data_IF_930545760383
#
_entry.id   IF_930545760383
#
_cell.length_a   1.000
_cell.length_b   1.000
_cell.length_c   1.000
_cell.angle_alpha   90.00
_cell.angle_beta   90.00
_cell.angle_gamma   90.00
#
_symmetry.space_group_name_H-M   'P 1'
#
loop_
_entity.id
_entity.type
_entity.pdbx_description
1 polymer ?
#
# COMPACT_ATOMS: atom_id res chain seq x y z
N UNK A 1 -5.97 -9.74 -21.05
CA UNK A 1 -6.54 -10.39 -19.20
C UNK A 1 -7.75 -10.07 -18.82
N UNK A 2 -8.80 -10.50 -18.21
CA UNK A 2 -9.73 -9.65 -17.46
C UNK A 2 -9.71 -8.66 -16.95
N UNK A 3 -9.93 -7.56 -17.31
CA UNK A 3 -10.27 -6.31 -16.22
C UNK A 3 -9.90 -5.96 -14.81
N UNK A 4 -10.82 -7.44 -13.98
CA UNK A 4 -10.73 -7.46 -12.42
C UNK A 4 -9.24 -7.63 -12.29
N UNK A 5 -8.65 -8.60 -12.79
CA UNK A 5 -7.34 -9.39 -12.73
C UNK A 5 -5.96 -8.25 -12.98
N UNK A 6 -6.55 -7.29 -13.92
CA UNK A 6 -5.17 -6.05 -14.27
C UNK A 6 -5.28 -5.21 -13.36
N UNK A 7 -6.35 -5.00 -12.35
CA UNK A 7 -7.19 -3.92 -11.48
C UNK A 7 -6.48 -4.73 -10.44
N UNK A 8 -6.63 -5.97 -10.06
CA UNK A 8 -6.40 -6.85 -8.55
C UNK A 8 -4.25 -6.53 -8.86
N UNK A 9 -3.81 -7.06 -9.91
CA UNK A 9 -2.32 -6.24 -10.18
C UNK A 9 -2.23 -5.23 -9.36
N UNK A 10 -2.76 -4.40 -10.47
CA UNK A 10 -2.45 -2.57 -9.68
C UNK A 10 -2.48 -2.50 -8.56
N UNK A 11 -3.40 -2.93 -8.08
CA UNK A 11 -3.78 -2.40 -6.52
C UNK A 11 -2.68 -3.14 -5.27
N UNK A 12 -2.38 -4.64 -6.09
CA UNK A 12 -1.07 -4.99 -5.26
C UNK A 12 0.35 -4.51 -5.54
N UNK A 13 0.47 -3.66 -6.23
CA UNK A 13 1.64 -3.01 -6.62
C UNK A 13 1.72 -1.59 -6.02
N UNK A 14 0.67 -1.04 -5.93
CA UNK A 14 0.55 -0.16 -4.88
C UNK A 14 0.90 0.17 -3.85
N UNK A 15 0.03 -1.56 -3.04
CA UNK A 15 0.48 -1.51 -1.69
C UNK A 15 1.56 -2.35 -1.46
N UNK A 16 2.29 -2.67 -2.13
CA UNK A 16 4.11 -3.05 -2.28
C UNK A 16 4.62 -1.85 -1.90
N UNK A 17 4.34 -0.50 -3.05
CA UNK A 17 4.81 0.37 -2.71
C UNK A 17 4.92 1.25 -1.47
N UNK A 18 3.68 1.03 -1.26
CA UNK A 18 3.07 1.79 0.12
C UNK A 18 4.16 1.01 1.47
N UNK A 19 4.01 -0.44 1.67
CA UNK A 19 4.59 -0.93 2.42
C UNK A 19 6.22 -1.03 2.35
N UNK A 20 6.93 -0.60 0.97
CA UNK A 20 7.82 -0.03 0.63
C UNK A 20 8.12 1.43 1.54
N UNK A 21 7.71 2.16 1.01
CA UNK A 21 7.86 3.37 1.85
C UNK A 21 7.26 3.13 3.73
N UNK A 22 6.75 2.51 3.81
CA UNK A 22 6.41 2.53 5.18
C UNK A 22 7.39 2.21 6.21
N UNK A 23 8.28 1.07 5.20
CA UNK A 23 9.49 0.57 5.80
C UNK A 23 10.90 1.90 6.27
N UNK A 24 10.78 2.51 4.88
CA UNK A 24 11.90 3.69 4.74
C UNK A 24 11.67 4.74 5.52
N UNK A 25 10.34 4.97 6.19
CA UNK A 25 10.45 6.17 6.88
C UNK A 25 10.28 5.65 8.21
N UNK A 26 10.00 4.40 8.82
CA UNK A 26 10.39 4.05 9.72
C UNK A 26 12.04 3.76 10.11
N UNK A 27 12.95 3.75 9.05
CA UNK A 27 14.17 3.38 9.11
C UNK A 27 14.86 4.81 9.29
N UNK A 28 14.27 6.08 8.25
CA UNK A 28 14.29 7.23 8.78
C UNK A 28 13.96 8.26 9.86
N UNK A 29 12.85 7.70 10.65
CA UNK A 29 12.47 8.07 12.28
C UNK A 29 13.56 7.10 13.03
N UNK A 30 13.95 5.94 13.03
CA UNK A 30 14.84 5.53 13.86
C UNK A 30 16.42 6.69 13.66
N UNK A 31 16.66 6.98 12.53
CA UNK A 31 17.77 7.77 12.08
C UNK A 31 17.83 9.07 12.81
N UNK A 32 16.29 10.06 12.54
CA UNK A 32 16.47 10.76 12.91
C UNK A 32 16.03 10.82 14.39
N UNK A 33 16.01 9.86 15.20
CA UNK A 33 15.81 9.52 16.88
C UNK A 33 17.24 9.55 17.09
N UNK A 34 18.12 8.54 16.52
CA UNK A 34 19.19 8.22 16.61
C UNK A 34 20.15 9.72 16.49
N UNK A 35 19.84 10.66 15.94
CA UNK A 35 20.81 11.81 15.55
C UNK A 35 20.32 13.06 16.73
N UNK A 36 18.83 12.90 17.07
CA UNK A 36 18.87 13.99 18.34
C UNK A 36 19.53 13.10 19.36
N UNK A 37 19.32 12.15 19.67
CA UNK A 37 20.35 11.54 20.99
C UNK A 37 21.84 11.73 20.81
N UNK A 38 22.69 11.88 19.46
CA UNK A 38 23.75 11.83 19.37
C UNK A 38 24.04 13.60 20.09
N UNK A 39 23.14 14.39 19.32
CA UNK A 39 23.38 15.84 19.94
C UNK A 39 22.98 16.32 21.22
N UNK A 40 22.38 15.59 21.55
CA UNK A 40 22.00 15.76 23.00
C UNK A 40 23.22 15.12 24.02
N UNK A 41 23.89 13.95 23.68
CA UNK A 41 25.19 13.43 23.99
C UNK A 41 25.84 14.52 23.95
N UNK A 42 26.24 15.05 22.99
CA UNK A 42 27.66 15.81 22.95
C UNK A 42 27.11 17.24 23.47
N UNK A 43 26.04 17.70 23.78
CA UNK A 43 25.42 19.10 24.46
C UNK A 43 25.81 18.24 26.27
N UNK A 44 25.67 17.29 26.63
CA UNK A 44 25.71 16.58 27.87
C UNK A 44 27.30 16.37 28.49
N UNK A 45 27.96 15.95 27.13
CA UNK A 45 29.32 16.27 27.65
C UNK A 45 30.08 17.10 27.30
N UNK A 46 30.05 18.22 27.06
CA UNK A 46 30.05 19.69 26.61
C UNK A 46 30.89 19.88 27.32
N UNK A 47 32.17 20.45 28.07
CA UNK A 47 32.22 21.32 29.49
C UNK A 47 32.01 22.95 29.53
N UNK A 48 31.70 23.64 28.45
CA UNK A 48 31.58 25.03 28.72
C UNK A 48 31.10 25.26 27.13
N UNK A 49 29.48 25.53 26.56
CA UNK A 49 28.61 25.82 25.79
C UNK A 49 28.75 27.67 25.78
N UNK A 50 29.26 28.48 24.68
CA UNK A 50 28.98 29.18 24.04
C UNK A 50 27.43 29.37 23.78
N UNK A 51 27.13 30.59 23.86
CA UNK A 51 25.80 31.27 23.68
C UNK A 51 26.02 31.19 21.73
N UNK A 52 26.79 30.89 21.03
CA UNK A 52 26.34 30.81 19.24
C UNK A 52 26.60 29.28 19.27
N UNK A 53 27.57 28.89 20.11
CA UNK A 53 27.20 27.00 19.95
C UNK A 53 25.74 26.44 20.36
N UNK A 54 25.50 26.76 21.49
CA UNK A 54 24.14 26.89 21.76
C UNK A 54 23.00 27.14 20.79
N UNK A 55 22.98 28.47 20.27
CA UNK A 55 21.93 28.57 19.30
C UNK A 55 21.92 27.47 18.05
N UNK A 56 23.42 27.34 17.23
CA UNK A 56 23.14 26.78 16.65
C UNK A 56 22.62 24.77 17.18
N UNK A 57 23.01 24.81 18.30
CA UNK A 57 22.55 23.23 18.63
C UNK A 57 20.84 23.34 18.76
N UNK A 58 20.77 24.47 19.79
CA UNK A 58 19.03 24.75 19.31
C UNK A 58 18.28 24.70 18.03
N UNK A 59 18.87 25.09 16.88
CA UNK A 59 18.60 25.44 15.45
C UNK A 59 18.48 23.48 15.17
N UNK A 60 19.48 22.87 14.89
CA UNK A 60 19.86 21.78 14.57
C UNK A 60 18.74 20.86 14.92
N UNK A 61 18.53 20.82 16.70
CA UNK A 61 17.12 20.35 17.18
C UNK A 61 15.89 20.52 16.82
N UNK A 62 15.78 22.06 16.81
CA UNK A 62 14.13 22.55 15.98
C UNK A 62 14.06 21.72 14.70
N UNK A 63 14.64 21.84 14.02
CA UNK A 63 14.94 20.99 12.74
C UNK A 63 14.66 19.76 12.44
N UNK A 64 15.17 19.05 13.18
CA UNK A 64 15.46 17.59 13.38
C UNK A 64 14.17 17.15 14.13
N UNK A 65 13.97 18.01 14.70
CA UNK A 65 12.50 17.52 15.70
C UNK A 65 11.04 17.64 14.79
N UNK A 66 10.97 18.79 13.71
CA UNK A 66 10.21 19.63 12.85
C UNK A 66 10.43 17.54 11.46
N UNK A 67 11.26 18.03 11.12
CA UNK A 67 11.51 16.40 10.20
C UNK A 67 11.07 15.45 10.65
N UNK A 68 11.32 15.04 11.39
CA UNK A 68 11.08 13.93 12.64
C UNK A 68 8.99 13.62 12.57
N UNK A 69 8.10 14.51 12.65
CA UNK A 69 7.00 15.21 13.16
C UNK A 69 6.72 14.91 12.13
N UNK A 70 6.93 15.28 10.78
CA UNK A 70 6.41 15.11 9.41
C UNK A 70 6.87 13.38 9.42
N UNK A 71 7.88 12.80 9.38
CA UNK A 71 7.56 11.22 9.15
C UNK A 71 6.67 10.55 10.20
N UNK A 72 6.90 11.03 11.43
CA UNK A 72 6.08 10.58 12.15
C UNK A 72 4.23 10.94 11.74
N UNK A 73 3.83 11.61 11.17
CA UNK A 73 2.45 12.00 10.40
C UNK A 73 2.23 10.98 9.46
N UNK A 74 3.09 10.64 8.21
CA UNK A 74 3.33 9.91 7.00
C UNK A 74 2.90 8.69 7.78
N UNK A 75 4.24 8.08 8.70
CA UNK A 75 3.47 6.77 9.21
C UNK A 75 2.27 6.49 9.76
N UNK A 76 1.92 7.44 10.85
CA UNK A 76 0.50 7.28 11.05
C UNK A 76 -0.49 7.22 10.14
N UNK A 77 -1.01 7.86 8.90
CA UNK A 77 -1.44 7.86 7.89
C UNK A 77 -1.08 6.53 7.49
N UNK A 78 -0.11 5.68 6.74
CA UNK A 78 0.43 4.87 6.14
C UNK A 78 -0.23 3.80 6.88
N UNK A 79 0.24 3.66 8.36
CA UNK A 79 -0.39 2.71 9.19
C UNK A 79 -2.06 2.25 8.83
N UNK A 80 -2.73 3.48 8.67
CA UNK A 80 -3.97 3.24 9.27
C UNK A 80 -4.88 2.96 7.67
N UNK A 81 -4.05 3.08 6.44
CA UNK A 81 -4.00 2.73 5.04
C UNK A 81 -3.53 1.44 5.06
N UNK A 82 -2.81 0.57 5.71
CA UNK A 82 -2.21 -0.63 5.41
C UNK A 82 -2.93 -1.60 6.34
N UNK A 83 -3.19 -1.33 7.88
CA UNK A 83 -3.94 -2.08 8.03
C UNK A 83 -5.35 -2.59 7.43
N UNK A 84 -5.94 -1.75 6.64
CA UNK A 84 -7.06 -2.06 6.09
C UNK A 84 -7.11 -3.19 4.95
N UNK A 85 -5.75 -3.50 4.72
CA UNK A 85 -5.61 -4.44 3.21
C UNK A 85 -4.50 -5.60 4.41
N UNK A 86 -4.49 -5.46 5.84
CA UNK A 86 -3.94 -6.42 6.46
C UNK A 86 -4.65 -7.88 6.35
N UNK A 87 -4.11 -9.13 5.95
CA UNK A 87 -4.89 -10.61 5.32
C UNK A 87 -5.58 -9.98 4.49
N UNK A 88 -6.28 -9.70 3.54
CA UNK A 88 -6.10 -9.27 2.02
C UNK A 88 -5.35 -10.48 1.18
N UNK A 89 -6.13 -11.27 0.82
CA UNK A 89 -5.52 -12.48 0.17
C UNK A 89 -5.69 -12.49 -1.59
N UNK A 90 -4.93 -11.72 -1.95
CA UNK A 90 -4.42 -11.19 -3.29
C UNK A 90 -4.50 -12.12 -4.05
N UNK A 91 -3.91 -13.31 -3.65
CA UNK A 91 -3.61 -14.73 -4.33
C UNK A 91 -5.23 -15.62 -4.60
N UNK A 92 -5.75 -15.87 -3.51
CA UNK A 92 -6.87 -16.15 -3.24
C UNK A 92 -8.14 -15.74 -4.25
N UNK A 93 -7.99 -14.52 -4.07
CA UNK A 93 -9.15 -13.51 -5.26
C UNK A 93 -8.36 -13.62 -6.23
N UNK A 94 -7.15 -13.81 -6.89
CA UNK A 94 -6.67 -13.79 -9.04
C UNK A 94 -6.88 -15.04 -8.81
N UNK A 95 -6.55 -16.35 -8.09
CA UNK A 95 -6.92 -17.47 -8.64
C UNK A 95 -8.63 -17.86 -8.91
N UNK A 96 -9.38 -17.37 -8.05
CA UNK A 96 -10.66 -17.76 -7.86
C UNK A 96 -11.19 -16.34 -9.58
N UNK A 97 -10.82 -15.63 -9.83
CA UNK A 97 -10.64 -15.22 -11.03
C UNK A 97 -10.52 -15.50 -12.18
N UNK A 98 -9.19 -15.79 -12.53
CA UNK A 98 -8.81 -17.60 -13.41
C UNK A 98 -9.87 -18.55 -13.36
N UNK A 99 -9.83 -19.14 -12.32
CA UNK A 99 -11.18 -20.04 -12.69
C UNK A 99 -12.60 -19.85 -12.98
N UNK A 100 -13.01 -18.47 -12.75
CA UNK A 100 -14.03 -18.36 -13.53
C UNK A 100 -14.15 -17.62 -14.82
N UNK A 101 -12.80 -17.09 -15.50
CA UNK A 101 -12.42 -16.73 -16.52
C UNK A 101 -12.31 -17.98 -17.45
N UNK A 102 -11.08 -19.20 -16.65
CA UNK A 102 -11.56 -20.49 -17.60
C UNK A 102 -13.07 -20.98 -17.68
N UNK A 103 -13.45 -20.91 -16.83
CA UNK A 103 -15.32 -21.46 -16.67
C UNK A 103 -16.20 -20.94 -18.07
N UNK A 104 -15.69 -19.80 -17.61
CA UNK A 104 -16.39 -19.05 -18.79
C UNK A 104 -15.83 -19.21 -20.34
N UNK A 105 -14.91 -19.41 -20.51
CA UNK A 105 -14.44 -19.77 -21.67
C UNK A 105 -14.82 -21.21 -22.02
N UNK A 106 -15.29 -22.22 -21.14
CA UNK A 106 -15.54 -23.61 -21.75
C UNK A 106 -17.20 -23.44 -20.88
N UNK A 107 -17.80 -22.52 -21.34
CA UNK A 107 -19.27 -22.68 -20.92
C UNK A 107 -19.76 -23.43 -22.21
N UNK A 108 -20.24 -23.96 -21.81
CA UNK A 108 -21.75 -25.16 -22.74
C UNK A 108 -23.49 -24.53 -22.37
N UNK A 109 -23.70 -23.78 -23.45
CA UNK A 109 -25.16 -22.55 -23.24
C UNK A 109 -26.19 -23.93 -23.63
N UNK A 110 -26.96 -24.54 -22.57
CA UNK A 110 -28.13 -25.13 -22.69
C UNK A 110 -29.33 -24.50 -22.67
N UNK A 111 -30.20 -24.14 -23.82
CA UNK A 111 -31.29 -23.24 -24.23
C UNK A 111 -32.28 -23.87 -23.30
N UNK A 112 -32.81 -22.62 -22.41
CA UNK A 112 -33.69 -22.94 -21.28
C UNK A 112 -35.28 -23.06 -21.78
N UNK A 113 -35.43 -21.92 -23.15
CA UNK A 113 -36.75 -22.05 -23.84
C UNK A 113 -36.76 -22.40 -25.27
N UNK A 114 -35.80 -21.79 -25.73
CA UNK A 114 -35.64 -22.61 -27.34
C UNK A 114 -34.39 -23.72 -27.26
N UNK A 115 -36.63 -24.59 -27.28
CA UNK A 115 -35.99 -26.51 -27.87
C UNK A 115 -35.86 -26.33 -29.36
N UNK A 116 -35.23 -27.41 -29.61
CA UNK A 116 -35.27 -27.57 -30.81
C UNK A 116 -36.41 -27.85 -31.62
N UNK A 117 -37.56 -28.07 -30.84
CA UNK A 117 -39.05 -27.80 -31.93
C UNK A 117 -38.86 -26.73 -31.86
N UNK A 118 -38.89 -25.82 -30.78
CA UNK A 118 -39.57 -24.43 -30.74
C UNK A 118 -38.50 -23.71 -31.78
N UNK A 119 -37.36 -23.83 -32.19
CA UNK A 119 -36.37 -23.23 -32.85
C UNK A 119 -36.94 -23.41 -34.75
N UNK A 120 -37.48 -24.55 -34.51
CA UNK A 120 -37.82 -24.94 -35.84
C UNK A 120 -39.27 -24.18 -36.00
N UNK A 121 -39.98 -24.39 -35.80
CA UNK A 121 -40.82 -23.27 -35.66
C UNK A 121 -40.96 -21.84 -36.18
N UNK A 122 -39.58 -21.22 -35.23
CA UNK A 122 -39.50 -20.10 -35.46
C UNK A 122 -38.84 -19.45 -36.58
N UNK A 123 -37.82 -20.76 -37.57
CA UNK A 123 -37.10 -20.45 -38.24
C UNK A 123 -38.16 -21.12 -39.46
N UNK A 124 -39.05 -20.83 -39.41
CA UNK A 124 -40.36 -21.45 -40.82
C UNK A 124 -41.27 -20.15 -41.11
N UNK A 125 -41.18 -19.47 -40.05
CA UNK A 125 -42.32 -17.75 -39.73
C UNK A 125 -41.40 -16.85 -40.61
N UNK A 126 -40.33 -16.86 -40.38
CA UNK A 126 -39.47 -15.83 -40.81
C UNK A 126 -39.33 -15.97 -42.00
#
# INVERSE_FOLDING_TARGET
>A
MCIAIDTLDMIRDKLDKANKEYRRLRQELSTADKTISDILHELEFCEALSASQGYKYARMLKKLRKDRRYIKNELEELQVFLEKFAGFDFHKLKKSLLDLENRQKHRKYTPRVLTPEKREIMLNIL
#
